data_IF_269281126912
#
_entry.id   IF_269281126912
#
_cell.length_a   1.000
_cell.length_b   1.000
_cell.length_c   1.000
_cell.angle_alpha   90.00
_cell.angle_beta   90.00
_cell.angle_gamma   90.00
#
_symmetry.space_group_name_H-M   'P 1'
#
loop_
_entity.id
_entity.type
_entity.pdbx_description
1 polymer ?
#
# COMPACT_ATOMS: atom_id res chain seq x y z
N UNK A 1 0.67 -28.84 0.92
CA UNK A 1 0.95 -28.45 2.23
C UNK A 1 0.71 -26.39 1.53
N UNK A 2 -0.24 -26.02 2.42
CA UNK A 2 -0.99 -24.39 2.14
C UNK A 2 0.51 -24.12 2.69
N UNK A 3 1.21 -22.93 1.60
CA UNK A 3 1.99 -21.93 2.28
C UNK A 3 1.49 -21.08 3.87
N UNK A 4 2.10 -20.97 4.55
CA UNK A 4 1.52 -19.95 5.49
C UNK A 4 2.26 -19.00 5.68
N UNK A 5 1.09 -17.93 5.60
CA UNK A 5 1.22 -16.29 5.42
C UNK A 5 2.06 -15.77 6.22
N UNK A 6 2.87 -14.73 5.67
CA UNK A 6 4.03 -14.07 6.93
C UNK A 6 3.43 -13.00 7.10
N UNK A 7 3.58 -12.83 8.34
CA UNK A 7 2.99 -11.60 8.95
C UNK A 7 4.33 -10.18 8.96
N UNK A 8 3.73 -8.89 9.09
CA UNK A 8 4.81 -8.01 8.69
C UNK A 8 6.17 -7.86 9.60
N UNK A 9 6.07 -8.57 11.31
CA UNK A 9 6.79 -8.81 12.01
C UNK A 9 7.37 -9.62 11.70
N UNK A 10 7.19 -11.12 11.09
CA UNK A 10 7.90 -11.39 10.58
C UNK A 10 8.68 -11.42 9.37
N UNK A 11 8.50 -10.76 8.68
CA UNK A 11 9.20 -10.29 7.19
C UNK A 11 10.65 -9.50 7.36
N UNK A 12 10.54 -9.03 9.09
CA UNK A 12 11.94 -8.25 9.13
C UNK A 12 13.09 -8.87 9.81
N UNK A 13 12.55 -10.35 9.75
CA UNK A 13 13.76 -11.51 10.07
C UNK A 13 14.20 -11.76 8.53
N UNK A 14 13.76 -11.35 7.60
CA UNK A 14 14.60 -11.75 6.38
C UNK A 14 15.45 -10.35 5.86
N UNK A 15 16.14 -11.16 5.31
CA UNK A 15 17.17 -10.11 4.78
C UNK A 15 16.66 -9.72 2.81
N UNK A 16 16.08 -8.79 3.00
CA UNK A 16 15.28 -8.30 1.79
C UNK A 16 14.90 -6.85 1.87
N UNK A 17 16.93 -6.32 1.86
CA UNK A 17 16.96 -4.38 1.69
C UNK A 17 16.06 -3.72 0.71
N UNK A 18 16.04 -4.47 -0.71
CA UNK A 18 14.97 -3.56 -1.28
C UNK A 18 13.39 -3.73 -1.41
N UNK A 19 12.82 -4.68 -0.26
CA UNK A 19 11.43 -4.31 -0.54
C UNK A 19 11.11 -3.97 1.24
N UNK A 20 9.92 -3.36 0.96
CA UNK A 20 8.49 -3.33 2.01
C UNK A 20 7.63 -4.33 2.71
N UNK A 21 7.43 -4.80 3.46
CA UNK A 21 5.93 -4.96 3.45
C UNK A 21 4.78 -3.98 3.65
N UNK A 22 4.04 -3.50 3.11
CA UNK A 22 3.11 -2.56 2.76
C UNK A 22 1.49 -3.58 2.66
N UNK A 23 0.45 -3.32 3.23
CA UNK A 23 -0.76 -3.78 3.05
C UNK A 23 -1.19 -5.13 3.18
N UNK A 24 -0.16 -6.20 3.76
CA UNK A 24 -0.14 -7.47 3.04
C UNK A 24 0.76 -8.17 1.97
N UNK A 25 1.62 -7.12 1.77
CA UNK A 25 2.32 -7.30 -0.21
C UNK A 25 3.60 -7.06 0.60
N UNK A 26 4.30 -8.13 -0.53
CA UNK A 26 6.00 -6.92 -0.90
C UNK A 26 6.06 -6.01 -1.86
N UNK A 27 6.50 -4.54 -1.85
CA UNK A 27 6.31 -3.94 -2.66
C UNK A 27 7.80 -3.09 -2.34
N UNK A 28 8.33 -2.73 -3.77
CA UNK A 28 9.53 -2.11 -4.15
C UNK A 28 9.51 -1.50 -5.21
N UNK A 29 9.99 -0.55 -5.15
CA UNK A 29 10.69 0.56 -6.56
C UNK A 29 12.58 0.90 -7.06
N UNK A 30 12.21 0.23 -8.03
CA UNK A 30 13.56 0.01 -8.73
C UNK A 30 14.04 1.74 -9.68
N UNK A 31 14.96 2.49 -9.63
CA UNK A 31 15.01 3.45 -10.48
C UNK A 31 15.86 2.83 -11.46
N UNK A 32 15.56 3.62 -13.03
CA UNK A 32 15.88 3.31 -13.70
C UNK A 32 16.85 3.81 -14.48
N UNK A 33 18.15 4.01 -14.81
CA UNK A 33 18.84 5.15 -15.80
C UNK A 33 18.07 5.55 -16.97
N UNK A 34 17.42 4.70 -17.62
CA UNK A 34 16.63 4.99 -18.67
C UNK A 34 15.45 3.99 -19.00
N UNK A 35 14.38 4.39 -19.79
CA UNK A 35 13.19 3.51 -20.02
C UNK A 35 13.67 2.00 -20.70
N UNK A 36 14.65 1.79 -21.79
CA UNK A 36 15.21 0.35 -22.14
C UNK A 36 15.90 -0.05 -20.65
N UNK A 37 16.42 0.26 -20.15
CA UNK A 37 16.80 -0.51 -18.64
C UNK A 37 15.25 -0.87 -18.14
N UNK A 38 14.39 -0.25 -17.88
CA UNK A 38 13.55 -0.35 -17.42
C UNK A 38 12.55 -1.54 -18.31
N UNK A 39 12.73 -1.40 -19.55
CA UNK A 39 11.90 -2.34 -20.27
C UNK A 39 12.60 -4.06 -19.92
N UNK A 40 14.21 -3.58 -20.10
CA UNK A 40 14.86 -4.79 -19.78
C UNK A 40 14.60 -5.78 -18.77
N UNK A 41 14.00 -4.64 -17.30
CA UNK A 41 13.70 -5.54 -15.78
C UNK A 41 13.22 -6.14 -16.19
N UNK A 42 11.32 -5.23 -16.97
CA UNK A 42 9.80 -6.05 -16.81
C UNK A 42 10.30 -7.05 -17.93
N UNK A 43 11.35 -7.57 -18.68
CA UNK A 43 10.90 -8.54 -19.62
C UNK A 43 11.22 -10.22 -18.65
N UNK A 44 12.45 -9.53 -17.58
CA UNK A 44 13.35 -10.37 -17.30
C UNK A 44 12.58 -10.82 -15.89
N UNK A 45 11.93 -10.02 -15.29
CA UNK A 45 11.38 -10.01 -14.51
C UNK A 45 9.91 -11.36 -14.78
N UNK A 46 9.05 -10.71 -15.71
CA UNK A 46 8.46 -11.71 -16.28
C UNK A 46 8.97 -12.87 -16.74
N UNK A 47 9.70 -12.86 -17.16
CA UNK A 47 10.10 -14.51 -17.79
C UNK A 47 10.47 -14.92 -16.49
N UNK A 48 10.69 -14.67 -15.07
CA UNK A 48 11.03 -14.88 -14.21
C UNK A 48 9.67 -15.65 -13.48
N UNK A 49 8.88 -14.62 -13.52
CA UNK A 49 7.18 -14.89 -13.29
C UNK A 49 6.66 -16.21 -13.28
N UNK A 50 7.24 -16.46 -15.03
CA UNK A 50 6.42 -17.55 -15.61
C UNK A 50 7.19 -18.83 -15.12
N UNK A 51 8.56 -18.67 -15.18
CA UNK A 51 8.69 -19.76 -14.76
C UNK A 51 8.46 -20.26 -13.22
N UNK A 52 8.40 -19.45 -12.17
CA UNK A 52 7.79 -19.33 -10.97
C UNK A 52 6.62 -19.50 -10.75
N UNK A 53 5.68 -19.61 -11.48
CA UNK A 53 4.51 -19.87 -11.90
C UNK A 53 3.30 -18.60 -10.74
N UNK A 54 4.28 -17.22 -10.57
CA UNK A 54 3.86 -16.22 -9.54
C UNK A 54 3.89 -15.12 -10.05
N UNK A 55 2.46 -14.43 -10.76
CA UNK A 55 2.84 -13.41 -11.33
C UNK A 55 2.74 -12.27 -10.66
N UNK A 56 3.75 -10.89 -10.60
CA UNK A 56 3.86 -9.47 -9.68
C UNK A 56 2.55 -8.82 -10.11
N UNK A 57 3.06 -7.39 -10.08
CA UNK A 57 2.07 -6.85 -10.59
C UNK A 57 3.38 -5.57 -10.80
N UNK A 58 2.84 -4.99 -11.90
CA UNK A 58 4.43 -4.17 -12.33
C UNK A 58 3.81 -2.96 -13.23
N UNK A 59 4.34 -1.72 -12.37
CA UNK A 59 4.25 -0.98 -13.43
C UNK A 59 5.70 -0.03 -14.01
N UNK A 60 5.58 0.32 -14.98
CA UNK A 60 6.43 1.21 -15.78
C UNK A 60 6.58 2.47 -16.20
N UNK A 61 7.60 3.01 -15.66
CA UNK A 61 7.37 4.65 -16.11
C UNK A 61 8.90 5.42 -16.44
N UNK A 62 8.85 6.47 -17.19
CA UNK A 62 9.88 7.01 -17.52
C UNK A 62 11.27 6.41 -16.89
N UNK A 63 11.19 6.56 -15.58
CA UNK A 63 12.62 6.32 -14.89
C UNK A 63 12.54 4.90 -13.15
N UNK A 64 11.28 4.61 -13.28
CA UNK A 64 11.37 3.64 -12.60
C UNK A 64 10.61 2.36 -12.85
N UNK A 65 10.88 1.07 -12.16
CA UNK A 65 9.85 -0.09 -12.17
C UNK A 65 9.33 -0.14 -10.78
N UNK A 66 8.32 -0.45 -10.77
CA UNK A 66 7.21 -0.49 -9.45
C UNK A 66 7.17 -1.75 -9.43
N UNK A 67 7.22 -2.91 -8.41
CA UNK A 67 6.86 -4.15 -8.61
C UNK A 67 6.06 -4.25 -7.28
N UNK A 68 5.11 -4.78 -7.00
CA UNK A 68 4.24 -5.90 -5.58
C UNK A 68 4.24 -7.26 -6.15
N UNK A 69 4.44 -8.05 -5.11
CA UNK A 69 4.14 -9.45 -4.97
C UNK A 69 3.41 -10.00 -4.19
N UNK A 70 2.97 -10.96 -3.94
CA UNK A 70 1.73 -11.71 -3.09
C UNK A 70 0.97 -13.00 -3.91
N UNK A 71 0.97 -13.54 -2.76
CA UNK A 71 0.35 -15.22 -3.05
C UNK A 71 -1.23 -15.17 -3.12
N UNK A 72 -1.92 -14.98 -4.10
CA UNK A 72 -2.88 -14.22 -4.37
C UNK A 72 -4.13 -15.71 -3.63
N UNK A 73 -3.34 -16.85 -3.74
CA UNK A 73 -4.30 -18.21 -4.01
C UNK A 73 -4.30 -18.09 -1.67
N UNK A 74 -3.32 -17.65 -1.58
CA UNK A 74 -3.35 -17.76 0.31
C UNK A 74 -4.14 -16.08 0.91
N UNK A 75 -4.00 -15.17 -0.42
CA UNK A 75 -4.35 -13.38 0.46
C UNK A 75 -3.32 -12.87 0.95
N UNK A 76 -2.07 -13.10 0.93
CA UNK A 76 -1.22 -12.73 1.52
C UNK A 76 0.13 -12.70 1.31
N UNK A 77 1.34 -12.39 2.23
CA UNK A 77 2.75 -13.09 1.49
C UNK A 77 3.32 -14.22 1.99
N UNK A 78 3.97 -15.26 1.28
CA UNK A 78 4.30 -16.40 1.41
C UNK A 78 5.64 -16.53 1.25
N UNK A 79 6.01 -18.01 1.42
CA UNK A 79 7.65 -18.10 1.34
C UNK A 79 8.49 -18.00 0.01
N UNK A 80 6.97 -18.06 -1.36
CA UNK A 80 7.08 -18.03 -2.63
C UNK A 80 6.94 -16.75 -2.77
N UNK A 81 6.79 -15.43 -2.19
CA UNK A 81 7.03 -13.88 -2.54
C UNK A 81 8.47 -13.56 -1.98
N UNK A 82 9.04 -14.50 -0.89
CA UNK A 82 10.15 -13.83 -0.40
C UNK A 82 11.09 -14.75 -1.02
N UNK A 83 11.20 -15.93 -1.97
CA UNK A 83 11.79 -15.85 -2.53
C UNK A 83 11.96 -15.24 -4.25
N UNK A 84 10.52 -14.76 -4.60
CA UNK A 84 10.55 -14.36 -5.76
C UNK A 84 11.43 -12.74 -5.63
N UNK A 85 11.29 -12.11 -4.44
CA UNK A 85 12.06 -10.87 -4.40
C UNK A 85 13.17 -10.94 -4.35
N UNK A 86 13.64 -11.64 -3.79
CA UNK A 86 15.41 -12.19 -4.14
C UNK A 86 15.44 -12.03 -5.83
N UNK A 87 15.29 -12.98 -6.14
CA UNK A 87 15.21 -13.32 -7.66
C UNK A 87 15.00 -11.71 -8.07
N UNK A 88 14.07 -11.29 -8.13
CA UNK A 88 13.78 -9.67 -8.97
C UNK A 88 14.96 -8.70 -8.60
N UNK A 89 15.49 -8.95 -7.14
CA UNK A 89 16.32 -8.04 -6.93
C UNK A 89 17.63 -8.01 -7.13
N UNK A 90 18.02 -9.30 -7.41
CA UNK A 90 18.94 -9.61 -8.12
C UNK A 90 19.31 -9.31 -10.00
N UNK A 91 18.23 -9.62 -10.06
CA UNK A 91 17.71 -8.65 -11.49
C UNK A 91 18.38 -7.54 -12.26
N UNK A 92 17.04 -6.59 -10.75
CA UNK A 92 17.85 -5.25 -10.88
C UNK A 92 19.18 -4.70 -10.77
N UNK A 93 19.96 -5.57 -10.01
CA UNK A 93 21.40 -5.83 -9.07
C UNK A 93 22.20 -5.55 -10.74
N UNK A 94 21.96 -6.73 -11.30
CA UNK A 94 22.77 -6.95 -12.34
C UNK A 94 22.57 -5.90 -13.65
N UNK A 95 21.24 -5.69 -14.07
CA UNK A 95 20.99 -4.66 -15.06
C UNK A 95 21.17 -3.05 -14.28
N UNK A 96 21.87 -2.29 -13.38
CA UNK A 96 22.11 -1.44 -12.88
C UNK A 96 21.04 -0.54 -11.96
N UNK A 97 19.57 -0.90 -12.12
CA UNK A 97 18.68 -0.50 -11.62
C UNK A 97 18.90 -0.24 -9.83
N UNK A 98 18.84 0.92 -9.26
CA UNK A 98 19.11 1.19 -8.05
C UNK A 98 17.67 1.14 -7.35
N UNK A 99 17.87 0.04 -6.00
CA UNK A 99 16.36 0.41 -4.84
C UNK A 99 16.32 1.54 -4.38
N UNK A 100 15.00 1.97 -4.31
CA UNK A 100 14.57 3.12 -3.89
C UNK A 100 12.80 2.77 -3.25
N UNK A 101 13.44 1.50 -2.27
CA UNK A 101 12.26 1.04 -1.27
C UNK A 101 11.72 2.06 -0.36
N UNK A 102 11.83 2.94 -0.14
CA UNK A 102 11.19 3.89 0.86
C UNK A 102 10.10 4.93 0.24
N UNK A 103 10.64 4.75 -1.25
CA UNK A 103 9.54 5.65 -2.00
C UNK A 103 8.17 4.87 -2.07
N UNK A 104 8.25 3.75 -1.75
CA UNK A 104 6.44 2.80 -1.62
C UNK A 104 5.88 3.52 -0.94
N UNK A 105 4.46 3.51 -1.95
CA UNK A 105 3.21 4.03 -0.95
C UNK A 105 2.40 3.90 -1.56
N UNK A 106 1.03 3.29 -0.58
CA UNK A 106 -0.08 2.82 -1.25
C UNK A 106 -1.14 4.27 -0.91
N UNK A 107 -1.72 5.19 -1.47
CA UNK A 107 -3.12 6.15 -0.88
C UNK A 107 -4.27 5.14 -0.65
N UNK A 108 -4.52 5.02 0.13
CA UNK A 108 -5.98 4.64 0.26
C UNK A 108 -6.90 5.36 1.11
N UNK A 109 -8.07 6.06 0.79
CA UNK A 109 -9.44 6.45 0.35
C UNK A 109 -10.57 6.09 1.54
N UNK A 110 -10.56 6.55 2.52
CA UNK A 110 -11.56 5.77 3.76
C UNK A 110 -12.66 7.13 3.30
N UNK A 111 -14.28 6.46 3.57
CA UNK A 111 -15.08 7.34 3.85
C UNK A 111 -16.29 6.64 5.02
N UNK A 112 -16.16 8.14 5.77
CA UNK A 112 -16.71 7.64 7.00
C UNK A 112 -18.49 7.41 7.14
N UNK A 113 -18.72 6.85 7.50
CA UNK A 113 -20.37 6.11 7.36
C UNK A 113 -20.72 5.60 8.66
N UNK A 114 -21.99 6.12 8.55
CA UNK A 114 -22.68 5.24 10.03
C UNK A 114 -23.28 3.64 9.28
N UNK A 115 -23.40 3.72 8.04
CA UNK A 115 -23.97 2.29 7.56
C UNK A 115 -23.28 2.22 6.19
N UNK A 116 -21.71 1.17 6.25
CA UNK A 116 -21.54 0.91 4.83
C UNK A 116 -22.61 0.75 3.91
N UNK A 117 -23.32 -0.59 4.46
CA UNK A 117 -24.42 -1.52 3.58
C UNK A 117 -24.87 -0.67 2.66
N UNK A 118 -25.61 0.69 3.51
CA UNK A 118 -26.48 1.46 2.77
C UNK A 118 -25.93 2.40 1.64
N UNK A 119 -24.89 2.44 1.61
CA UNK A 119 -23.95 3.53 0.78
C UNK A 119 -23.32 3.23 -0.16
N UNK A 120 -22.58 1.56 0.24
CA UNK A 120 -21.31 0.70 -1.04
C UNK A 120 -21.70 0.91 -2.06
N UNK A 121 -23.28 0.22 -2.59
CA UNK A 121 -23.75 -0.07 -3.94
C UNK A 121 -23.89 1.22 -4.52
N UNK A 122 -24.20 2.57 -3.97
CA UNK A 122 -23.76 3.91 -5.23
C UNK A 122 -22.16 3.95 -5.25
N UNK A 123 -21.14 3.53 -4.55
CA UNK A 123 -20.19 4.13 -4.89
C UNK A 123 -19.83 2.48 -5.75
N UNK A 124 -19.84 1.31 -5.89
CA UNK A 124 -19.86 0.58 -6.57
C UNK A 124 -19.91 1.24 -8.21
N UNK A 125 -21.09 1.59 -8.22
CA UNK A 125 -21.93 1.59 -9.42
C UNK A 125 -21.12 3.72 -10.08
N UNK A 126 -20.50 4.19 -9.01
CA UNK A 126 -19.86 5.64 -9.54
C UNK A 126 -18.66 5.37 -9.57
N UNK A 127 -17.85 4.49 -9.53
CA UNK A 127 -16.85 4.14 -9.51
C UNK A 127 -16.15 2.97 -10.55
N UNK A 128 -17.38 2.35 -11.16
CA UNK A 128 -17.07 0.93 -11.91
C UNK A 128 -16.76 -0.27 -11.03
N UNK A 129 -16.51 -0.23 -9.82
CA UNK A 129 -15.84 -1.05 -8.44
C UNK A 129 -16.10 -2.04 -8.64
N UNK A 130 -15.88 -3.24 -7.99
CA UNK A 130 -16.48 -4.06 -6.95
C UNK A 130 -16.08 -4.43 -5.55
N UNK A 131 -16.42 -5.26 -4.79
CA UNK A 131 -16.26 -5.61 -3.14
C UNK A 131 -14.75 -6.17 -3.47
N UNK A 132 -13.81 -5.16 -2.23
CA UNK A 132 -12.40 -6.11 -2.70
C UNK A 132 -12.84 -7.57 -1.71
N UNK A 133 -12.07 -8.75 -2.64
CA UNK A 133 -12.57 -10.07 -2.41
C UNK A 133 -12.09 -10.82 -0.66
N UNK A 134 -10.70 -9.53 -0.25
CA UNK A 134 -9.81 -9.88 0.89
C UNK A 134 -10.33 -8.81 1.89
N UNK A 135 -11.25 -7.99 1.86
CA UNK A 135 -11.74 -6.68 2.55
C UNK A 135 -13.14 -6.47 2.11
N UNK A 136 -14.21 -7.16 2.92
CA UNK A 136 -15.68 -6.09 2.84
C UNK A 136 -16.18 -4.81 3.02
N UNK A 137 -14.82 -4.28 3.60
CA UNK A 137 -15.10 -2.67 3.39
C UNK A 137 -14.82 -2.04 2.34
N UNK A 138 -13.53 -2.46 1.53
CA UNK A 138 -13.14 -2.04 0.78
C UNK A 138 -14.05 -1.70 -0.64
N UNK A 139 -13.41 -1.47 -1.84
CA UNK A 139 -13.56 -1.65 -3.17
C UNK A 139 -12.48 -1.51 -4.26
N UNK A 140 -12.27 -2.05 -5.44
CA UNK A 140 -11.32 -2.44 -6.13
C UNK A 140 -12.21 -1.67 -7.40
N UNK A 141 -10.61 -1.08 -8.17
CA UNK A 141 -11.38 -1.10 -9.61
C UNK A 141 -11.15 -2.41 -10.27
N UNK A 142 -11.34 -2.36 -11.73
CA UNK A 142 -10.81 -3.61 -12.81
C UNK A 142 -9.35 -3.65 -13.30
N UNK A 143 -8.99 -3.01 -12.28
CA UNK A 143 -7.19 -3.09 -12.27
C UNK A 143 -6.68 -3.87 -11.20
N UNK A 144 -7.55 -4.05 -10.28
CA UNK A 144 -6.99 -4.44 -8.58
C UNK A 144 -6.64 -3.60 -8.05
N UNK A 145 -7.18 -2.20 -8.38
CA UNK A 145 -6.98 -1.22 -7.38
C UNK A 145 -7.30 -1.03 -6.41
N UNK A 146 -7.13 -0.58 -5.13
CA UNK A 146 -7.62 0.08 -4.25
C UNK A 146 -8.41 1.18 -4.54
N UNK A 147 -9.62 1.76 -4.68
CA UNK A 147 -10.20 3.03 -4.94
C UNK A 147 -11.21 3.99 -3.62
N UNK A 148 -11.81 2.91 -3.09
CA UNK A 148 -12.37 3.56 -1.55
C UNK A 148 -12.53 2.58 -0.77
N UNK A 149 -12.79 2.61 0.61
CA UNK A 149 -13.00 1.49 2.10
C UNK A 149 -13.97 2.34 2.62
N UNK A 150 -15.11 1.74 3.82
CA UNK A 150 -15.62 2.19 4.62
C UNK A 150 -15.48 2.53 5.35
N UNK A 151 -15.07 3.49 6.30
CA UNK A 151 -14.76 3.33 7.53
C UNK A 151 -16.18 3.79 8.31
N UNK A 152 -16.57 2.47 9.18
CA UNK A 152 -17.84 2.50 10.25
C UNK A 152 -17.58 3.22 11.24
N UNK A 153 -18.48 4.82 11.41
CA UNK A 153 -18.42 5.49 12.96
C UNK A 153 -19.36 5.72 13.44
N UNK A 154 -19.11 5.21 14.94
CA UNK A 154 -21.30 5.66 15.90
C UNK A 154 -21.54 7.45 15.55
N UNK A 155 -20.43 8.04 15.18
CA UNK A 155 -21.00 9.11 14.95
C UNK A 155 -21.26 9.28 13.61
N UNK A 156 -21.99 9.68 13.08
CA UNK A 156 -22.38 10.73 11.83
C UNK A 156 -22.61 12.18 12.56
N UNK A 157 -22.23 13.15 12.81
CA UNK A 157 -22.65 14.20 13.80
C UNK A 157 -24.27 14.49 12.58
N UNK A 158 -25.12 14.26 13.25
CA UNK A 158 -26.45 14.93 12.74
C UNK A 158 -26.53 16.50 13.19
N UNK A 159 -25.30 17.47 13.47
CA UNK A 159 -25.89 18.51 13.86
C UNK A 159 -25.61 19.12 12.89
N UNK A 160 -26.68 20.48 12.59
CA UNK A 160 -26.77 21.38 11.85
C UNK A 160 -25.80 22.10 10.96
N UNK A 161 -24.27 22.32 11.47
CA UNK A 161 -23.46 23.01 10.95
C UNK A 161 -21.69 22.45 11.34
N UNK A 162 -21.84 20.89 11.10
CA UNK A 162 -20.67 20.40 11.21
C UNK A 162 -20.06 19.87 9.59
N UNK A 163 -18.98 20.49 9.02
CA UNK A 163 -18.68 19.69 7.88
C UNK A 163 -17.52 18.48 8.43
N UNK A 164 -17.74 17.70 9.44
CA UNK A 164 -17.36 16.52 9.58
C UNK A 164 -16.63 15.76 8.54
N UNK A 165 -15.50 15.58 8.27
CA UNK A 165 -14.98 15.18 7.27
C UNK A 165 -15.10 13.91 7.01
N UNK A 166 -16.06 13.38 5.55
CA UNK A 166 -16.40 12.22 5.23
C UNK A 166 -14.97 11.61 4.62
N UNK A 167 -14.31 11.84 3.69
CA UNK A 167 -13.24 11.16 2.92
C UNK A 167 -11.95 11.86 3.60
N UNK A 168 -11.21 10.95 4.21
CA UNK A 168 -9.91 11.22 4.66
C UNK A 168 -8.70 10.16 3.59
N UNK A 169 -7.47 10.35 4.03
CA UNK A 169 -6.24 9.97 3.18
C UNK A 169 -6.00 8.91 4.10
N UNK A 170 -5.60 7.60 3.58
CA UNK A 170 -4.73 6.94 4.42
C UNK A 170 -3.39 6.41 3.54
N UNK A 171 -2.51 7.12 3.67
CA UNK A 171 -1.34 6.93 3.17
C UNK A 171 -0.24 6.01 4.21
N UNK A 172 -0.17 4.41 3.54
CA UNK A 172 0.47 3.65 4.16
C UNK A 172 1.87 3.70 3.23
N UNK A 173 2.64 3.72 4.31
CA UNK A 173 4.19 3.68 3.97
C UNK A 173 4.78 3.08 4.47
N UNK A 174 6.36 2.70 3.74
CA UNK A 174 7.09 2.00 4.20
C UNK A 174 7.40 2.44 6.13
N UNK A 175 7.79 1.39 6.70
CA UNK A 175 7.74 1.89 8.37
C UNK A 175 8.85 2.22 8.29
N UNK A 176 10.07 2.55 7.78
CA UNK A 176 11.39 3.47 8.04
C UNK A 176 11.16 4.36 7.11
N UNK A 177 9.84 5.13 6.58
CA UNK A 177 9.83 5.96 5.95
C UNK A 177 8.81 7.07 6.98
N UNK A 178 7.80 6.33 8.03
CA UNK A 178 6.99 6.99 8.48
C UNK A 178 7.29 8.05 9.19
N UNK A 179 8.52 7.87 10.26
CA UNK A 179 9.07 9.12 10.83
C UNK A 179 9.61 10.53 10.19
N UNK A 180 10.51 9.93 9.05
CA UNK A 180 10.79 11.48 8.04
C UNK A 180 9.68 11.80 7.53
N UNK A 181 8.41 10.90 6.96
CA UNK A 181 7.10 11.66 6.34
C UNK A 181 6.11 12.34 7.52
N UNK A 182 6.27 11.74 8.87
CA UNK A 182 5.38 12.69 10.10
C UNK A 182 6.59 14.06 10.17
N UNK A 183 8.26 13.80 10.05
CA UNK A 183 8.44 15.37 10.18
C UNK A 183 8.02 16.05 9.61
N UNK A 184 8.04 15.91 8.09
CA UNK A 184 7.69 16.38 6.97
C UNK A 184 6.60 17.32 7.07
N UNK A 185 5.57 16.79 7.31
CA UNK A 185 3.99 16.91 7.44
C UNK A 185 4.05 18.56 8.76
N UNK A 186 4.89 17.84 9.78
CA UNK A 186 4.97 18.90 10.92
C UNK A 186 5.58 19.98 10.47
N UNK A 187 6.55 19.94 10.12
CA UNK A 187 7.59 21.26 9.40
C UNK A 187 6.90 22.12 8.14
N UNK A 188 5.60 21.49 7.34
CA UNK A 188 5.13 21.97 6.30
C UNK A 188 3.85 22.96 7.38
N UNK A 189 3.59 22.71 8.45
CA UNK A 189 2.65 23.39 9.31
C UNK A 189 1.89 22.81 9.74
N UNK A 190 1.98 21.32 9.73
CA UNK A 190 0.58 20.46 9.97
C UNK A 190 1.02 19.55 11.10
N UNK A 191 -0.29 19.50 11.90
CA UNK A 191 -0.44 19.14 13.47
C UNK A 191 -0.64 17.40 13.65
N UNK A 192 0.08 16.91 14.84
CA UNK A 192 -0.48 15.65 15.31
C UNK A 192 -1.78 15.95 16.04
N UNK A 193 -2.79 15.28 15.57
CA UNK A 193 -4.23 15.11 16.04
C UNK A 193 -4.28 14.00 17.11
N UNK A 194 -3.75 12.90 16.60
CA UNK A 194 -3.31 11.42 17.64
C UNK A 194 -1.86 10.62 17.15
N UNK A 195 -1.32 10.17 18.18
CA UNK A 195 -0.72 8.79 17.98
C UNK A 195 -0.89 8.03 18.92
N UNK A 196 -1.58 7.89 19.51
CA UNK A 196 -2.54 6.80 20.53
C UNK A 196 -2.49 5.06 19.71
N UNK A 197 -2.15 5.04 18.56
CA UNK A 197 -2.33 3.70 17.18
C UNK A 197 -0.94 3.76 16.72
N UNK A 198 0.38 4.21 17.06
CA UNK A 198 1.31 3.93 16.95
C UNK A 198 2.32 3.01 17.25
N UNK A 199 2.72 1.72 16.55
CA UNK A 199 2.75 2.44 14.68
C UNK A 199 2.31 2.03 13.64
N UNK A 200 1.21 1.58 14.23
CA UNK A 200 0.00 1.47 12.90
C UNK A 200 -0.40 2.35 12.07
N UNK A 201 -0.44 3.59 12.99
CA UNK A 201 -1.08 5.37 12.18
C UNK A 201 -0.65 5.95 13.41
N UNK A 202 -0.42 7.29 12.87
CA UNK A 202 -0.83 8.24 12.96
C UNK A 202 -1.73 9.46 12.45
N UNK A 203 -2.72 10.51 13.40
CA UNK A 203 -3.32 10.91 12.13
C UNK A 203 -3.04 12.31 12.80
N UNK A 204 -2.81 13.37 11.62
CA UNK A 204 -2.42 14.57 11.38
C UNK A 204 -3.37 15.43 10.95
N UNK A 205 -2.98 16.57 10.97
CA UNK A 205 -4.08 17.51 10.27
C UNK A 205 -3.18 18.28 9.36
N UNK A 206 -3.56 19.08 8.84
CA UNK A 206 -3.60 20.39 8.05
C UNK A 206 -3.82 21.78 8.85
N UNK A 207 -3.76 22.67 8.04
CA UNK A 207 -4.04 24.21 8.99
C UNK A 207 -5.58 24.29 8.48
N UNK A 208 -6.32 23.62 7.79
CA UNK A 208 -7.53 23.81 8.03
C UNK A 208 -8.15 22.68 8.92
N UNK A 209 -7.82 22.12 9.46
CA UNK A 209 -7.95 20.98 10.01
C UNK A 209 -8.71 19.53 9.51
N UNK A 210 -8.26 19.47 8.09
CA UNK A 210 -8.81 18.52 7.22
C UNK A 210 -7.50 16.77 7.95
N UNK A 211 -7.53 15.88 8.15
CA UNK A 211 -7.34 14.86 9.03
C UNK A 211 -7.16 13.73 7.88
N UNK A 212 -5.72 13.61 7.91
CA UNK A 212 -5.00 12.12 7.25
C UNK A 212 -4.37 11.04 8.17
N UNK A 213 -3.95 10.19 7.62
CA UNK A 213 -3.13 9.09 8.13
C UNK A 213 -1.76 9.00 7.36
N UNK A 214 -1.06 8.74 8.19
CA UNK A 214 0.40 8.00 8.01
C UNK A 214 0.06 6.50 8.68
N UNK A 215 -0.16 5.43 8.21
CA UNK A 215 0.19 3.96 8.09
C UNK A 215 1.31 3.28 8.01
N UNK A 216 1.30 2.47 8.69
CA UNK A 216 2.68 1.54 8.33
C UNK A 216 2.39 0.32 8.42
N UNK A 217 2.68 -1.25 8.14
CA UNK A 217 2.70 -2.97 8.46
C UNK A 217 2.12 -2.93 9.82
N UNK A 218 3.39 -2.22 10.12
CA UNK A 218 3.42 -2.44 11.81
C UNK A 218 2.53 -2.62 13.08
N UNK A 219 2.48 -3.51 13.79
CA UNK A 219 1.63 -3.26 14.84
C UNK A 219 -0.36 -3.74 14.34
N UNK A 220 0.12 -4.35 13.16
CA UNK A 220 -1.50 -4.87 12.54
C UNK A 220 -1.13 -6.50 12.37
N UNK A 221 -0.36 -7.36 13.26
CA UNK A 221 -0.67 -8.80 12.82
C UNK A 221 -1.66 -9.02 13.92
#
# INVERSE_FOLDING_TARGET
MTDARITASEFDAFDLPHWRFVLQRLHTRFRTPDYDTGLALVARIGAAAQEAQHHPEIDLHYGSVGVITSSHDVGGVTSRDIGFARTISAIADELGATADPKSVQVLDMGLNTSNPSRIKPFWQALLGAETDPDDDDGLRDAFGTNVLWFQQSAETSTGPDAPEMRFHADVVVADDAAPDRIAAVLAAGGRMVTEEFAPAFWVLADADGNQACICTAQGRD
#
